data_IF_791974112211
#
_entry.id   IF_791974112211
#
_cell.length_a   1.000
_cell.length_b   1.000
_cell.length_c   1.000
_cell.angle_alpha   90.00
_cell.angle_beta   90.00
_cell.angle_gamma   90.00
#
_symmetry.space_group_name_H-M   'P 1'
#
loop_
_entity.id
_entity.type
_entity.pdbx_description
1 polymer ?
#
# COMPACT_ATOMS: atom_id res chain seq x y z
N UNK A 1 -23.29 -2.59 4.60
CA UNK A 1 -22.66 -2.27 3.53
C UNK A 1 -21.34 -1.33 3.97
N UNK A 2 -20.51 -1.79 4.08
CA UNK A 2 -19.46 -0.94 4.42
C UNK A 2 -18.98 0.02 3.06
N UNK A 3 -18.64 1.35 3.08
CA UNK A 3 -18.64 2.16 2.20
C UNK A 3 -16.91 1.89 1.64
N UNK A 4 -16.39 1.26 1.45
CA UNK A 4 -14.96 1.53 1.05
C UNK A 4 -14.50 2.73 0.17
N UNK A 5 -15.58 3.57 -0.12
CA UNK A 5 -15.14 4.84 -0.75
C UNK A 5 -14.85 5.98 0.22
N UNK A 6 -15.14 6.12 1.29
CA UNK A 6 -15.09 7.42 2.15
C UNK A 6 -13.14 6.78 2.67
N UNK A 7 -12.46 8.19 2.78
CA UNK A 7 -11.33 8.33 2.63
C UNK A 7 -10.30 8.03 4.22
N UNK A 8 -11.58 7.03 5.08
CA UNK A 8 -11.18 6.73 6.44
C UNK A 8 -11.78 5.59 6.63
N UNK A 9 -11.82 4.79 5.12
CA UNK A 9 -12.01 3.47 5.25
C UNK A 9 -10.69 3.14 5.26
N UNK A 10 -10.20 2.46 5.95
CA UNK A 10 -8.72 1.77 6.35
C UNK A 10 -8.64 0.33 5.50
N UNK A 11 -8.18 0.24 3.95
CA UNK A 11 -7.84 -1.11 3.28
C UNK A 11 -6.52 -1.72 3.85
N UNK A 12 -6.43 -3.01 3.35
CA UNK A 12 -5.93 -4.26 3.52
C UNK A 12 -3.99 -2.81 3.18
N UNK A 13 -4.08 -2.17 2.16
CA UNK A 13 -2.80 -1.63 1.49
C UNK A 13 -2.33 -0.60 2.61
N UNK A 14 -2.77 0.34 3.52
CA UNK A 14 -3.18 0.99 4.48
C UNK A 14 -2.35 0.19 5.38
N UNK A 15 -2.71 -1.20 6.16
CA UNK A 15 -2.13 -1.81 6.81
C UNK A 15 -0.85 -2.77 6.32
N UNK A 16 -0.50 -2.53 5.63
CA UNK A 16 0.75 -3.20 4.75
C UNK A 16 1.77 -2.09 5.39
N UNK A 17 1.20 -0.86 4.46
CA UNK A 17 2.05 0.10 4.70
C UNK A 17 2.82 0.49 5.82
N UNK A 18 1.74 0.00 6.83
CA UNK A 18 2.21 0.47 8.31
C UNK A 18 3.06 -0.28 8.86
N UNK A 19 2.73 -1.63 8.67
CA UNK A 19 3.80 -2.90 8.59
C UNK A 19 5.03 -2.62 8.52
N UNK A 20 4.86 -2.24 7.03
CA UNK A 20 6.11 -1.90 6.77
C UNK A 20 7.04 -0.87 7.54
N UNK A 21 6.45 0.84 7.65
CA UNK A 21 6.87 1.74 8.50
C UNK A 21 7.42 1.24 9.73
N UNK A 22 6.61 0.70 10.63
CA UNK A 22 6.93 0.25 11.89
C UNK A 22 8.28 -0.83 11.56
N UNK A 23 8.59 -1.42 10.79
CA UNK A 23 9.94 -2.23 10.81
C UNK A 23 10.45 -1.02 9.96
N UNK A 24 10.54 -0.17 9.99
CA UNK A 24 11.65 0.49 9.50
C UNK A 24 12.24 0.16 8.20
N UNK A 25 11.51 -0.04 7.37
CA UNK A 25 11.01 -0.05 5.73
C UNK A 25 10.46 0.80 4.87
N UNK A 26 10.64 1.37 3.63
CA UNK A 26 10.56 2.49 2.59
C UNK A 26 8.84 2.43 1.96
N UNK A 27 8.25 3.16 2.13
CA UNK A 27 6.56 3.29 1.18
C UNK A 27 6.61 4.20 0.43
N UNK A 28 6.69 4.09 -0.69
CA UNK A 28 6.30 5.09 -2.06
C UNK A 28 4.76 4.96 -2.80
N UNK A 29 4.39 6.35 -2.36
CA UNK A 29 3.07 6.18 -3.30
C UNK A 29 3.40 6.65 -4.69
N UNK A 30 3.00 6.30 -5.76
CA UNK A 30 3.53 6.76 -7.28
C UNK A 30 2.20 6.49 -8.16
N UNK A 31 2.29 7.19 -9.48
CA UNK A 31 1.14 7.51 -10.07
C UNK A 31 1.10 5.90 -10.65
N UNK A 32 -0.41 5.10 -11.28
CA UNK A 32 -0.43 3.91 -12.05
C UNK A 32 0.38 3.81 -12.86
N UNK A 33 0.68 4.61 -14.18
CA UNK A 33 1.65 4.47 -14.88
C UNK A 33 2.88 4.22 -15.04
N UNK A 34 3.24 4.53 -13.97
CA UNK A 34 4.48 4.24 -12.95
C UNK A 34 4.61 2.92 -12.38
N UNK A 35 3.16 2.25 -11.53
CA UNK A 35 3.76 0.99 -11.22
C UNK A 35 4.04 -0.33 -12.01
N UNK A 36 4.99 -1.13 -11.33
CA UNK A 36 5.70 -2.62 -12.36
C UNK A 36 4.31 -3.35 -12.07
N UNK A 37 3.18 -3.13 -11.57
CA UNK A 37 2.04 -4.33 -11.33
C UNK A 37 0.44 -3.67 -11.82
N UNK A 38 -0.56 -4.48 -12.25
CA UNK A 38 -1.47 -3.73 -11.99
C UNK A 38 -2.42 -4.11 -11.03
N UNK A 39 -1.89 -4.72 -9.60
CA UNK A 39 -2.49 -5.00 -8.54
C UNK A 39 -2.68 -3.81 -7.46
N UNK A 40 -1.60 -3.13 -8.04
CA UNK A 40 -1.18 -1.65 -6.69
C UNK A 40 -0.28 -2.06 -5.79
N UNK A 41 0.28 -3.11 -6.04
CA UNK A 41 1.35 -3.01 -4.73
C UNK A 41 2.14 -3.99 -5.65
N UNK A 42 3.42 -3.57 -4.99
CA UNK A 42 5.12 -3.83 -5.35
C UNK A 42 5.89 -4.11 -4.04
N UNK A 43 6.88 -5.07 -4.22
CA UNK A 43 7.89 -4.49 -2.76
C UNK A 43 9.24 -5.16 -3.65
N UNK A 44 10.00 -5.19 -2.57
CA UNK A 44 11.43 -5.39 -2.78
C UNK A 44 11.43 -5.95 -1.45
N UNK A 45 11.34 -7.29 -1.28
CA UNK A 45 11.28 -8.21 0.02
C UNK A 45 13.17 -8.05 0.39
N UNK A 46 13.49 -7.80 2.12
CA UNK A 46 14.98 -8.28 2.69
C UNK A 46 14.32 -9.65 2.78
N UNK A 47 15.11 -10.52 1.97
CA UNK A 47 15.40 -12.27 2.22
C UNK A 47 14.06 -12.97 1.76
#
# INVERSE_FOLDING_TARGET
LEDFSSPEAEDVLDDLAEMVLRRGGEVKIIPSQYMPTDTGLASIYRF
#
